data_IF_772803375490
#
_entry.id   IF_772803375490
#
_cell.length_a   1.000
_cell.length_b   1.000
_cell.length_c   1.000
_cell.angle_alpha   90.00
_cell.angle_beta   90.00
_cell.angle_gamma   90.00
#
_symmetry.space_group_name_H-M   'P 1'
#
loop_
_entity.id
_entity.type
_entity.pdbx_description
1 polymer ?
#
# COMPACT_ATOMS: atom_id res chain seq x y z
N UNK A 1 -14.55 13.30 -3.15
CA UNK A 1 -13.50 12.02 -2.70
C UNK A 1 -12.45 11.71 -3.36
N UNK A 2 -11.21 11.82 -3.25
CA UNK A 2 -9.98 11.29 -3.24
C UNK A 2 -9.12 10.24 -3.42
N UNK A 3 -8.72 9.85 -4.60
CA UNK A 3 -8.11 8.52 -4.89
C UNK A 3 -5.85 9.06 -4.63
N UNK A 4 -5.66 8.02 -4.25
CA UNK A 4 -3.77 8.32 -3.79
C UNK A 4 -3.71 6.68 -4.58
N UNK A 5 -3.07 6.99 -5.58
CA UNK A 5 -2.58 5.78 -6.15
C UNK A 5 -1.16 5.99 -7.48
N UNK A 6 -0.84 4.68 -7.84
CA UNK A 6 0.46 4.99 -8.89
C UNK A 6 0.04 4.70 -10.03
N UNK A 7 -1.00 4.29 -10.16
CA UNK A 7 -1.93 3.56 -11.57
C UNK A 7 -3.58 3.48 -11.58
N UNK A 8 -3.60 4.26 -11.53
CA UNK A 8 -5.41 4.75 -11.34
C UNK A 8 -5.91 3.03 -12.54
N UNK A 9 -5.46 3.18 -13.54
CA UNK A 9 -6.10 2.85 -14.86
C UNK A 9 -6.29 1.26 -14.91
N UNK A 10 -7.05 0.44 -15.46
CA UNK A 10 -6.96 -0.79 -15.86
C UNK A 10 -7.83 -1.07 -17.18
N UNK A 11 -7.64 -2.21 -17.94
CA UNK A 11 -8.72 -2.28 -18.90
C UNK A 11 -10.11 -2.19 -18.77
N UNK A 12 -10.79 -2.36 -17.72
CA UNK A 12 -12.37 -2.11 -17.40
C UNK A 12 -12.16 -0.91 -16.51
N UNK A 13 -11.30 0.39 -15.90
CA UNK A 13 -11.61 0.93 -15.42
C UNK A 13 -12.35 2.23 -15.98
N UNK A 14 -13.85 1.90 -16.48
CA UNK A 14 -14.78 2.65 -17.38
C UNK A 14 -15.37 3.48 -16.22
N UNK A 15 -15.73 2.77 -14.57
CA UNK A 15 -16.19 3.52 -14.09
C UNK A 15 -15.27 4.55 -13.30
N UNK A 16 -14.23 4.26 -12.78
CA UNK A 16 -12.88 5.69 -12.64
C UNK A 16 -13.27 6.58 -13.56
N UNK A 17 -12.99 6.27 -14.73
CA UNK A 17 -12.52 6.82 -15.94
C UNK A 17 -14.16 8.02 -16.24
N UNK A 18 -15.04 7.67 -15.76
CA UNK A 18 -16.55 8.36 -15.94
C UNK A 18 -16.57 9.28 -14.77
N UNK A 19 -15.98 8.99 -13.34
CA UNK A 19 -15.83 9.65 -12.39
C UNK A 19 -15.25 10.84 -12.01
N UNK A 20 -14.01 10.53 -12.85
CA UNK A 20 -13.07 11.38 -12.74
C UNK A 20 -13.11 12.75 -14.05
N UNK A 21 -13.56 12.03 -14.49
CA UNK A 21 -13.83 13.39 -16.01
C UNK A 21 -14.90 14.10 -15.22
N UNK A 22 -16.22 13.10 -15.07
CA UNK A 22 -17.10 14.26 -14.19
C UNK A 22 -16.43 15.07 -13.09
N UNK A 23 -15.31 15.06 -12.69
CA UNK A 23 -14.85 15.67 -11.37
C UNK A 23 -15.42 15.40 -10.34
N UNK A 24 -15.72 14.10 -10.23
CA UNK A 24 -16.21 13.71 -9.10
C UNK A 24 -15.71 13.49 -8.19
N UNK A 25 -14.27 13.24 -8.75
CA UNK A 25 -12.93 11.74 -7.57
C UNK A 25 -12.01 13.51 -7.70
N UNK A 26 -10.98 12.95 -6.39
CA UNK A 26 -9.93 14.06 -6.87
C UNK A 26 -8.73 12.54 -7.08
N UNK A 27 -7.21 12.84 -7.97
CA UNK A 27 -6.39 12.17 -8.38
C UNK A 27 -5.30 12.56 -7.92
N UNK A 28 -4.50 12.06 -6.74
CA UNK A 28 -3.31 12.15 -6.39
C UNK A 28 -2.78 10.69 -7.05
N UNK A 29 -1.41 11.58 -8.07
CA UNK A 29 -0.59 10.53 -8.68
C UNK A 29 0.74 10.43 -7.62
N UNK A 30 1.04 9.62 -7.14
CA UNK A 30 2.34 9.05 -6.63
C UNK A 30 3.15 8.07 -7.56
N UNK A 31 4.08 8.53 -7.57
CA UNK A 31 5.24 6.87 -7.82
C UNK A 31 5.10 6.04 -7.00
N UNK A 32 5.35 5.09 -7.29
CA UNK A 32 4.83 3.66 -6.64
C UNK A 32 5.56 3.27 -5.65
N UNK A 33 7.00 3.71 -5.63
CA UNK A 33 8.00 3.79 -4.76
C UNK A 33 7.66 3.96 -3.45
N UNK A 34 7.49 6.01 -4.10
CA UNK A 34 7.13 6.49 -2.81
C UNK A 34 6.25 6.20 -2.30
N UNK A 35 4.88 5.67 -2.96
CA UNK A 35 3.60 5.31 -2.12
C UNK A 35 3.76 4.67 -1.21
N UNK A 36 4.69 3.45 -1.11
CA UNK A 36 4.80 2.27 -0.60
C UNK A 36 5.45 2.61 0.56
N UNK A 37 6.99 3.76 0.52
CA UNK A 37 7.94 4.63 1.69
C UNK A 37 6.60 5.26 1.91
N UNK A 38 5.57 5.93 1.59
CA UNK A 38 5.07 6.93 2.59
C UNK A 38 4.14 5.80 3.37
N UNK A 39 3.67 4.77 3.41
CA UNK A 39 3.10 4.27 4.02
C UNK A 39 3.74 3.42 5.11
N UNK A 40 5.33 3.01 4.32
CA UNK A 40 6.38 2.57 5.47
C UNK A 40 6.55 3.74 6.33
N UNK A 41 6.61 5.04 6.28
CA UNK A 41 7.45 6.57 7.04
C UNK A 41 6.07 5.97 8.17
N UNK A 42 4.62 6.10 7.59
CA UNK A 42 3.44 6.31 8.31
C UNK A 42 3.66 5.51 10.22
N UNK A 43 4.42 3.88 9.37
CA UNK A 43 3.90 3.04 10.28
C UNK A 43 5.66 3.27 10.92
N UNK A 44 6.53 3.37 10.96
CA UNK A 44 8.10 3.99 11.28
C UNK A 44 7.81 4.83 11.97
N UNK A 45 7.12 6.01 12.38
CA UNK A 45 6.95 7.00 13.07
C UNK A 45 7.98 8.14 12.29
N UNK A 46 7.99 8.02 10.88
CA UNK A 46 8.81 9.06 10.29
C UNK A 46 8.02 10.06 9.73
N UNK A 47 8.65 11.45 10.03
CA UNK A 47 7.38 12.41 9.90
C UNK A 47 7.60 12.78 8.14
N UNK A 48 8.76 13.18 7.52
CA UNK A 48 8.21 13.50 6.31
C UNK A 48 10.11 12.96 5.91
N UNK A 49 10.22 12.10 4.26
CA UNK A 49 11.26 11.92 3.91
C UNK A 49 11.68 12.20 2.20
N UNK A 50 13.16 12.90 1.93
CA UNK A 50 12.96 13.57 1.10
C UNK A 50 13.41 12.07 -0.16
N UNK A 51 12.45 12.04 -1.21
CA UNK A 51 12.91 10.96 -2.52
C UNK A 51 13.30 11.83 -3.59
N UNK A 52 14.24 11.45 -4.51
CA UNK A 52 14.68 11.81 -5.99
C UNK A 52 13.38 11.76 -6.82
N UNK A 53 12.35 10.86 -6.93
CA UNK A 53 11.65 10.25 -7.79
C UNK A 53 10.89 11.14 -7.77
N UNK A 54 10.08 11.92 -9.05
CA UNK A 54 9.24 12.81 -8.84
C UNK A 54 9.40 14.25 -9.37
N UNK A 55 10.85 14.63 -8.60
CA UNK A 55 11.88 15.61 -9.13
C UNK A 55 11.57 16.25 -10.81
N UNK A 56 11.27 17.80 -10.65
CA UNK A 56 11.08 18.12 -12.31
C UNK A 56 9.73 17.65 -12.86
N UNK A 57 8.75 16.77 -12.19
CA UNK A 57 7.62 16.54 -13.00
C UNK A 57 6.32 17.29 -12.29
N UNK A 58 5.43 16.74 -12.63
CA UNK A 58 3.90 17.06 -11.91
C UNK A 58 3.88 16.64 -10.95
N UNK A 59 4.19 15.48 -10.86
CA UNK A 59 3.78 14.84 -9.21
C UNK A 59 5.57 15.27 -7.66
N UNK A 60 6.34 16.15 -8.80
CA UNK A 60 6.40 17.60 -7.49
C UNK A 60 5.80 18.25 -6.88
N UNK A 61 4.50 18.69 -7.63
CA UNK A 61 3.28 19.86 -7.28
C UNK A 61 2.83 19.02 -6.25
N UNK A 62 2.09 19.95 -5.43
CA UNK A 62 0.85 19.84 -4.57
C UNK A 62 -0.26 20.35 -5.37
N UNK A 63 -1.22 19.56 -4.90
CA UNK A 63 -2.83 19.65 -5.57
C UNK A 63 -2.76 21.23 -5.74
N UNK A 64 -3.15 22.56 -5.02
CA UNK A 64 -2.93 23.83 -5.56
C UNK A 64 -2.09 24.32 -6.30
N UNK A 65 -1.12 23.35 -7.30
CA UNK A 65 -0.38 23.88 -8.53
C UNK A 65 0.82 24.15 -7.76
N UNK A 66 1.18 24.37 -6.70
CA UNK A 66 2.83 24.96 -5.87
C UNK A 66 3.80 23.89 -5.80
N UNK A 67 4.67 24.11 -6.15
CA UNK A 67 5.69 22.94 -6.02
C UNK A 67 5.67 22.39 -4.55
N UNK A 68 6.22 21.34 -4.80
CA UNK A 68 6.47 20.79 -3.12
C UNK A 68 8.35 20.96 -2.88
N UNK A 69 8.60 21.39 -1.46
CA UNK A 69 9.55 21.59 -0.70
C UNK A 69 10.64 20.43 -1.39
N UNK A 70 11.41 21.09 -2.49
CA UNK A 70 12.55 20.30 -2.45
C UNK A 70 14.01 20.34 -2.01
N UNK A 71 14.78 20.33 -1.80
CA UNK A 71 16.16 20.16 -1.80
C UNK A 71 17.33 19.19 -2.63
N UNK A 72 18.63 20.67 -2.97
CA UNK A 72 19.86 19.61 -3.40
C UNK A 72 20.37 18.94 -2.14
N UNK A 73 20.46 17.87 -2.58
CA UNK A 73 21.74 16.96 -1.52
C UNK A 73 22.88 16.27 -2.17
N UNK A 74 24.30 16.52 -1.62
CA UNK A 74 25.00 15.82 -2.69
C UNK A 74 24.91 16.11 -4.20
N UNK A 75 24.52 16.96 -4.66
CA UNK A 75 24.69 17.48 -6.26
C UNK A 75 22.99 16.69 -6.91
N UNK A 76 22.12 16.10 -6.00
CA UNK A 76 21.02 15.86 -6.54
C UNK A 76 19.69 16.13 -5.73
N UNK A 77 18.97 16.58 -6.95
CA UNK A 77 17.29 17.10 -6.03
C UNK A 77 16.68 15.85 -5.66
N UNK A 78 16.17 16.42 -5.20
CA UNK A 78 14.69 15.54 -3.82
C UNK A 78 13.66 16.34 -3.41
N UNK A 79 12.47 15.98 -3.61
CA UNK A 79 10.94 16.60 -3.03
C UNK A 79 10.83 15.55 -1.61
N UNK A 80 10.20 16.81 -1.26
CA UNK A 80 9.63 16.22 0.10
C UNK A 80 8.38 15.64 0.26
N UNK A 81 8.58 13.98 0.82
CA UNK A 81 7.21 13.40 0.99
C UNK A 81 6.80 13.10 2.48
N UNK A 82 5.53 13.32 2.31
CA UNK A 82 4.85 13.28 3.75
C UNK A 82 4.30 12.04 3.99
N UNK A 83 4.27 11.03 5.01
CA UNK A 83 3.73 9.86 5.35
C UNK A 83 2.44 9.93 5.06
N UNK A 84 1.49 8.45 4.42
CA UNK A 84 0.19 8.71 4.63
C UNK A 84 -0.23 7.49 5.83
N UNK A 85 -1.32 7.85 6.64
CA UNK A 85 -1.64 7.50 7.46
C UNK A 85 -3.08 6.96 7.30
N UNK A 86 -3.20 5.61 7.69
CA UNK A 86 -4.73 4.90 6.96
C UNK A 86 -6.00 4.94 8.38
N UNK A 87 -7.42 4.86 8.40
CA UNK A 87 -8.00 4.34 9.50
C UNK A 87 -8.30 3.02 9.30
N UNK A 88 -7.92 2.10 8.36
CA UNK A 88 -8.07 1.06 8.01
C UNK A 88 -7.17 0.62 6.71
N UNK A 89 -6.49 -0.85 7.02
CA UNK A 89 -6.21 -1.10 5.87
C UNK A 89 -6.75 -2.64 5.42
N UNK A 90 -7.26 -2.98 4.73
CA UNK A 90 -7.66 -4.09 4.25
C UNK A 90 -6.89 -4.90 3.52
N UNK A 91 -6.15 -6.33 3.93
CA UNK A 91 -4.83 -6.85 3.22
C UNK A 91 -5.46 -8.02 2.44
N UNK A 92 -4.41 -8.62 1.73
CA UNK A 92 -4.44 -10.27 2.07
C UNK A 92 -3.21 -10.84 2.45
N UNK A 93 -2.93 -12.31 2.70
CA UNK A 93 -2.00 -12.86 3.32
C UNK A 93 -2.45 -14.33 2.75
N UNK A 94 -1.00 -15.34 2.74
CA UNK A 94 -1.65 -16.72 2.16
C UNK A 94 -1.97 -17.45 3.84
N UNK A 95 -1.74 -17.30 4.89
CA UNK A 95 -2.19 -17.45 6.17
C UNK A 95 -1.91 -16.56 7.22
N UNK A 96 -2.14 -17.08 8.22
CA UNK A 96 -2.15 -16.45 9.75
C UNK A 96 -2.44 -17.07 11.17
N UNK A 97 -1.69 -16.62 11.71
CA UNK A 97 -2.35 -17.38 13.29
C UNK A 97 -3.21 -16.03 14.03
N UNK A 98 -3.60 -17.11 15.70
CA UNK A 98 -5.11 -15.94 16.30
C UNK A 98 -4.17 -14.94 16.37
N UNK A 99 -3.36 -14.49 16.98
CA UNK A 99 -2.41 -13.44 17.14
C UNK A 99 -2.00 -12.34 16.57
N UNK A 100 -2.24 -12.51 15.22
CA UNK A 100 -2.61 -11.86 13.48
C UNK A 100 -0.91 -12.23 13.02
N UNK A 101 -0.09 -12.97 12.87
CA UNK A 101 1.14 -13.08 12.65
C UNK A 101 0.85 -13.43 11.10
N UNK A 102 1.23 -13.03 9.81
CA UNK A 102 0.85 -13.65 8.45
C UNK A 102 2.46 -13.74 7.61
N UNK A 103 1.90 -14.82 6.83
CA UNK A 103 2.69 -15.37 5.96
C UNK A 103 2.52 -15.10 4.97
N UNK A 104 3.01 -14.71 3.49
CA UNK A 104 2.98 -14.39 1.89
C UNK A 104 3.24 -15.11 1.09
N UNK A 105 2.87 -15.86 0.37
CA UNK A 105 3.14 -16.14 -0.96
C UNK A 105 3.61 -15.66 -2.27
N UNK A 106 4.70 -15.38 -2.18
CA UNK A 106 5.93 -15.30 -3.65
C UNK A 106 5.95 -13.31 -3.31
N UNK A 107 5.12 -13.02 -4.29
CA UNK A 107 5.09 -11.35 -5.20
C UNK A 107 3.27 -11.01 -4.32
N UNK A 108 2.72 -12.27 -3.81
CA UNK A 108 1.52 -11.65 -3.29
C UNK A 108 1.71 -11.05 -1.96
N UNK A 109 2.58 -10.21 -1.49
CA UNK A 109 2.95 -9.58 -0.27
C UNK A 109 2.39 -8.60 -0.98
N UNK A 110 3.24 -7.99 -1.87
CA UNK A 110 2.82 -6.39 -2.33
C UNK A 110 3.01 -5.76 -1.08
N UNK A 111 1.79 -4.74 -1.32
CA UNK A 111 2.29 -3.89 -0.02
C UNK A 111 1.72 -4.15 0.79
N UNK A 112 0.76 -5.48 1.70
CA UNK A 112 0.28 -5.66 2.56
C UNK A 112 1.38 -5.30 4.14
N UNK A 113 2.40 -5.74 4.12
CA UNK A 113 2.82 -5.65 5.51
C UNK A 113 3.17 -3.97 5.65
N UNK A 114 3.35 -3.18 4.54
CA UNK A 114 3.52 -1.32 4.78
C UNK A 114 2.07 -0.95 4.93
N UNK A 115 1.41 -1.44 4.65
CA UNK A 115 -0.28 -1.16 4.76
C UNK A 115 -0.86 -1.15 6.35
N UNK A 116 -0.35 -2.29 6.61
CA UNK A 116 -1.16 -3.08 7.84
C UNK A 116 -0.17 -1.89 8.86
N UNK A 117 1.60 -1.84 8.61
CA UNK A 117 1.38 -1.05 9.44
C UNK A 117 1.57 0.74 9.74
N UNK A 118 0.86 1.40 8.33
CA UNK A 118 0.00 2.36 7.96
C UNK A 118 -1.10 2.62 8.47
N UNK A 119 -1.95 1.97 9.35
CA UNK A 119 -3.43 2.38 10.02
C UNK A 119 -3.61 1.52 10.76
N UNK A 120 -4.54 2.51 11.30
CA UNK A 120 -5.05 2.15 12.63
C UNK A 120 -5.31 0.87 13.34
N UNK A 121 -6.18 0.39 12.18
CA UNK A 121 -6.69 -0.98 11.99
C UNK A 121 -6.67 -1.43 10.60
N UNK A 122 -5.94 -3.39 10.88
CA UNK A 122 -5.92 -3.92 10.05
C UNK A 122 -6.67 -4.97 9.97
N UNK A 123 -7.20 -5.45 8.83
CA UNK A 123 -8.26 -6.65 8.54
C UNK A 123 -7.41 -7.60 7.38
N UNK A 124 -7.24 -8.72 7.49
CA UNK A 124 -6.51 -9.47 6.88
C UNK A 124 -6.86 -10.53 6.52
N UNK A 125 -7.40 -10.63 5.22
CA UNK A 125 -8.06 -11.86 4.76
C UNK A 125 -7.12 -13.47 4.27
N UNK A 126 -7.08 -14.16 4.98
CA UNK A 126 -6.29 -15.28 4.24
C UNK A 126 -7.16 -16.60 3.71
N UNK A 127 -5.95 -17.53 3.36
CA UNK A 127 -6.42 -19.00 2.73
C UNK A 127 -5.98 -20.01 3.81
N UNK A 128 -5.44 -19.45 5.21
CA UNK A 128 -5.79 -20.52 6.15
C UNK A 128 -5.25 -19.93 7.46
N UNK A 129 -6.08 -20.51 8.58
CA UNK A 129 -5.80 -19.70 9.86
C UNK A 129 -5.08 -21.10 10.91
N UNK A 130 -4.02 -20.93 11.27
CA UNK A 130 -3.31 -22.17 11.76
C UNK A 130 -2.85 -21.79 12.99
N UNK A 131 -2.40 -22.92 14.11
CA UNK A 131 -2.53 -22.39 15.72
C UNK A 131 -1.18 -21.79 15.69
N UNK A 132 -1.10 -21.27 17.09
CA UNK A 132 0.39 -20.44 17.55
C UNK A 132 1.36 -21.43 17.51
N UNK A 133 2.64 -20.97 17.17
CA UNK A 133 3.85 -21.62 16.78
C UNK A 133 3.71 -22.96 15.44
N UNK A 134 3.11 -22.99 14.63
CA UNK A 134 2.99 -23.74 13.53
C UNK A 134 3.27 -22.73 12.08
N UNK A 135 3.53 -21.38 12.34
CA UNK A 135 4.11 -20.62 11.49
C UNK A 135 5.97 -20.96 11.60
N UNK A 136 6.43 -20.62 10.61
CA UNK A 136 8.13 -20.48 10.84
C UNK A 136 8.12 -18.80 11.03
N UNK A 137 8.49 -18.99 12.65
CA UNK A 137 9.12 -17.28 12.68
C UNK A 137 9.78 -16.72 12.08
N UNK A 138 10.72 -17.15 10.86
CA UNK A 138 11.90 -16.72 9.92
C UNK A 138 10.46 -16.11 8.89
N UNK A 139 9.75 -16.68 8.79
CA UNK A 139 8.36 -16.47 7.73
C UNK A 139 8.02 -15.67 8.01
N UNK A 140 7.31 -14.92 9.39
CA UNK A 140 6.64 -14.59 9.63
C UNK A 140 7.08 -12.75 9.06
N UNK A 141 5.83 -12.38 7.91
CA UNK A 141 6.28 -10.86 7.55
C UNK A 141 5.58 -9.33 7.54
N UNK A 142 4.78 -9.84 8.18
CA UNK A 142 3.69 -8.93 8.96
C UNK A 142 3.60 -9.58 10.54
N UNK A 143 4.33 -8.42 11.77
CA UNK A 143 3.98 -8.94 13.12
C UNK A 143 2.22 -9.03 13.37
N UNK A 144 1.91 -9.81 14.36
CA UNK A 144 0.27 -9.92 15.10
C UNK A 144 -0.16 -8.37 15.24
N UNK A 145 1.07 -7.45 15.96
CA UNK A 145 0.86 -6.22 16.55
C UNK A 145 0.46 -5.31 15.64
N UNK A 146 0.42 -5.68 14.57
CA UNK A 146 -0.23 -4.50 13.13
C UNK A 146 -1.45 -5.47 12.44
N UNK A 147 -2.02 -6.46 13.56
CA UNK A 147 -3.23 -7.11 12.68
C UNK A 147 -4.09 -6.85 13.64
N UNK A 148 -5.83 -6.67 12.99
CA UNK A 148 -6.60 -6.54 14.13
C UNK A 148 -7.48 -7.67 13.85
N UNK A 149 -7.51 -8.12 12.99
CA UNK A 149 -8.64 -8.79 12.67
C UNK A 149 -8.26 -9.84 11.41
N UNK A 150 -8.55 -11.05 11.66
CA UNK A 150 -7.88 -12.29 10.35
C UNK A 150 -9.85 -12.73 10.30
N UNK A 151 -9.69 -12.62 8.49
CA UNK A 151 -10.96 -13.44 8.18
C UNK A 151 -10.48 -14.24 7.64
N UNK A 152 -10.82 -15.58 7.53
CA UNK A 152 -10.65 -16.98 6.58
C UNK A 152 -11.86 -16.90 5.22
N UNK A 153 -11.02 -16.91 4.37
CA UNK A 153 -11.45 -16.78 2.53
C UNK A 153 -11.19 -17.86 2.20
N UNK A 154 -12.35 -18.61 1.62
CA UNK A 154 -12.39 -19.87 0.85
C UNK A 154 -11.50 -19.50 -0.64
N UNK A 155 -10.33 -20.55 -0.93
CA UNK A 155 -9.89 -20.43 -2.45
C UNK A 155 -10.80 -20.88 -3.00
N UNK A 156 -11.49 -19.97 -3.96
CA UNK A 156 -12.16 -19.95 -5.12
C UNK A 156 -11.13 -20.58 -5.87
N UNK A 157 -11.39 -21.87 -6.81
CA UNK A 157 -10.40 -22.58 -7.71
C UNK A 157 -10.99 -21.21 -9.09
N UNK A 158 -9.60 -20.70 -9.59
CA UNK A 158 -10.21 -19.57 -10.74
C UNK A 158 -10.21 -20.61 -11.64
N UNK A 159 -10.98 -21.47 -11.89
CA UNK A 159 -11.50 -22.05 -13.52
C UNK A 159 -10.73 -21.37 -14.63
N UNK A 160 -9.49 -21.78 -15.15
CA UNK A 160 -8.79 -22.07 -16.57
C UNK A 160 -8.75 -20.35 -16.90
N UNK A 161 -7.60 -19.68 -15.92
CA UNK A 161 -6.97 -18.35 -16.63
C UNK A 161 -5.80 -18.69 -17.00
N UNK A 162 -5.18 -19.85 -17.62
CA UNK A 162 -4.05 -20.00 -17.70
C UNK A 162 -3.36 -19.16 -19.10
N UNK A 163 -2.42 -18.17 -18.78
CA UNK A 163 -1.39 -17.44 -19.46
C UNK A 163 -0.60 -18.70 -20.42
N UNK A 164 -1.71 -18.23 -21.53
CA UNK A 164 -0.60 -18.89 -22.73
C UNK A 164 0.74 -18.29 -23.05
#
# INVERSE_FOLDING_TARGET
RKIICSYPRQADSYVFDELYRAKKIELELIPQGNLAERMRAAGAGIGAFFSPTGYGTQMAMNPDGQPKESREINGKHYVLEYPIHGDLALIKAEAGDRWGNLVYRKAARNFGPVMAMAAKKTVASVHKIVELGELDPESIVTPGIFVSKIVLIEHKATEGGGFK
#
